data_IF_479322731029
#
_entry.id   IF_479322731029
#
_cell.length_a   1.000
_cell.length_b   1.000
_cell.length_c   1.000
_cell.angle_alpha   90.00
_cell.angle_beta   90.00
_cell.angle_gamma   90.00
#
_symmetry.space_group_name_H-M   'P 1'
#
loop_
_entity.id
_entity.type
_entity.pdbx_description
1 polymer ?
#
# COMPACT_ATOMS: atom_id res chain seq x y z
N UNK A 1 24.34 19.36 20.74
CA UNK A 1 23.39 19.11 19.34
C UNK A 1 22.17 18.46 20.10
N UNK A 2 20.83 18.68 19.55
CA UNK A 2 20.11 17.80 20.00
C UNK A 2 20.07 16.70 18.58
N UNK A 3 19.94 15.23 19.29
CA UNK A 3 19.95 14.40 18.65
C UNK A 3 18.68 14.09 17.59
N UNK A 4 18.82 14.52 16.48
CA UNK A 4 17.82 14.83 15.49
C UNK A 4 17.81 13.31 14.82
N UNK A 5 16.85 12.51 15.95
CA UNK A 5 16.25 11.26 15.29
C UNK A 5 14.86 11.42 14.71
N UNK A 6 14.80 10.68 13.99
CA UNK A 6 13.64 10.05 12.70
C UNK A 6 13.52 8.61 13.09
N UNK A 7 12.01 8.73 13.44
CA UNK A 7 11.35 7.26 13.39
C UNK A 7 10.71 7.21 12.50
N UNK A 8 10.76 5.78 11.84
CA UNK A 8 10.45 5.07 10.70
C UNK A 8 9.50 4.19 11.20
N UNK A 9 8.16 4.47 10.65
CA UNK A 9 7.00 3.75 10.61
C UNK A 9 6.99 3.22 9.86
N UNK A 10 6.57 1.77 10.06
CA UNK A 10 6.27 0.47 9.11
C UNK A 10 5.64 -0.45 9.48
N UNK A 11 4.03 -0.24 9.36
CA UNK A 11 3.19 -0.79 10.19
C UNK A 11 2.64 -2.25 9.75
N UNK A 12 3.45 -2.39 8.77
CA UNK A 12 3.36 -3.17 8.12
C UNK A 12 4.52 -3.90 7.06
N UNK A 13 4.71 -4.90 6.37
CA UNK A 13 5.87 -5.35 4.95
C UNK A 13 5.92 -4.16 3.74
N UNK A 14 4.48 -3.28 3.83
CA UNK A 14 4.53 -2.37 2.66
C UNK A 14 5.48 -0.94 2.54
N UNK A 15 6.22 -1.05 1.52
CA UNK A 15 6.75 -0.33 1.72
C UNK A 15 8.70 -0.21 2.42
N UNK A 16 8.69 -1.46 2.82
CA UNK A 16 10.45 -1.92 2.63
C UNK A 16 11.27 -1.92 1.74
N UNK A 17 10.69 -2.39 0.55
CA UNK A 17 11.40 -2.85 -0.77
C UNK A 17 11.87 -1.01 -1.16
N UNK A 18 10.37 -0.32 -0.87
CA UNK A 18 10.57 1.64 -1.63
C UNK A 18 11.52 2.27 -0.92
N UNK A 19 11.78 1.68 0.54
CA UNK A 19 12.26 2.83 1.17
C UNK A 19 13.34 2.23 1.95
N UNK A 20 13.52 0.77 2.64
CA UNK A 20 14.73 0.76 3.65
C UNK A 20 15.67 0.22 2.22
N UNK A 21 15.70 -0.44 0.98
CA UNK A 21 16.35 -1.12 0.22
C UNK A 21 16.32 -0.10 -0.89
N UNK A 22 15.85 1.48 -0.64
CA UNK A 22 16.25 2.67 -1.19
C UNK A 22 17.09 3.30 -0.89
N UNK A 23 17.68 4.28 -1.71
CA UNK A 23 18.89 5.76 -1.41
C UNK A 23 18.32 6.73 -0.14
N UNK A 24 17.10 6.21 0.18
CA UNK A 24 15.94 7.49 0.33
C UNK A 24 16.81 7.94 1.46
N UNK A 25 17.46 7.08 2.13
CA UNK A 25 17.65 7.45 3.89
C UNK A 25 19.14 7.22 3.67
N UNK A 26 19.81 6.90 2.63
CA UNK A 26 21.89 7.05 2.55
C UNK A 26 22.21 8.39 2.96
N UNK A 27 22.67 7.62 4.40
CA UNK A 27 24.03 8.71 4.62
C UNK A 27 22.94 9.20 5.95
N UNK A 28 22.04 9.12 5.96
CA UNK A 28 21.25 9.13 7.96
C UNK A 28 21.06 8.06 8.72
N UNK A 29 21.47 6.91 8.36
CA UNK A 29 21.19 5.39 9.23
C UNK A 29 21.34 6.03 10.72
N UNK A 30 22.41 6.68 11.02
CA UNK A 30 22.65 6.75 12.32
C UNK A 30 21.30 7.66 13.69
N UNK A 31 20.53 8.27 12.46
CA UNK A 31 19.57 9.28 12.93
C UNK A 31 18.36 8.24 13.29
N UNK A 32 18.17 7.03 12.38
CA UNK A 32 17.12 6.61 12.34
C UNK A 32 16.70 5.28 13.32
N UNK A 33 15.53 5.40 13.23
CA UNK A 33 15.31 4.53 14.86
C UNK A 33 13.75 3.87 13.52
N UNK A 34 13.64 3.11 13.37
CA UNK A 34 12.83 2.14 13.30
C UNK A 34 11.87 1.13 14.02
N UNK A 35 10.36 1.74 13.41
CA UNK A 35 8.96 1.57 14.44
C UNK A 35 8.40 0.36 13.47
N UNK A 36 8.72 -1.01 13.73
CA UNK A 36 7.75 -1.40 13.10
C UNK A 36 6.64 -2.80 13.32
N UNK A 37 6.04 -3.79 12.56
CA UNK A 37 5.59 -4.79 12.63
C UNK A 37 5.79 -5.65 11.85
N UNK A 38 6.92 -5.85 11.72
CA UNK A 38 7.56 -7.49 11.40
C UNK A 38 7.71 -8.79 11.93
N UNK A 39 7.94 -9.75 11.45
CA UNK A 39 8.37 -10.69 11.93
C UNK A 39 9.95 -10.74 12.40
N UNK A 40 10.40 -11.54 13.28
CA UNK A 40 11.95 -11.78 13.81
C UNK A 40 12.42 -12.22 12.24
N UNK A 41 12.26 -13.00 11.12
CA UNK A 41 12.94 -12.98 10.19
C UNK A 41 13.00 -11.47 9.34
N UNK A 42 11.80 -11.46 9.07
CA UNK A 42 11.76 -10.31 8.17
C UNK A 42 13.01 -8.82 8.85
N UNK A 43 12.51 -8.62 10.00
CA UNK A 43 13.52 -7.70 11.00
C UNK A 43 14.96 -8.16 10.79
N UNK A 44 15.07 -9.28 10.63
CA UNK A 44 16.91 -9.58 10.33
C UNK A 44 17.06 -9.78 9.33
N UNK A 45 16.52 -9.51 8.34
CA UNK A 45 16.34 -9.37 7.19
C UNK A 45 16.88 -8.15 6.64
N UNK A 46 16.03 -7.20 7.45
CA UNK A 46 16.10 -5.58 7.03
C UNK A 46 17.60 -5.13 8.02
N UNK A 47 17.86 -5.39 8.74
CA UNK A 47 19.20 -5.23 9.48
C UNK A 47 20.18 -5.85 8.88
N UNK A 48 20.12 -7.18 8.86
CA UNK A 48 21.14 -7.64 7.12
C UNK A 48 21.79 -7.22 6.25
N UNK A 49 20.62 -6.05 5.41
CA UNK A 49 20.60 -5.63 4.06
C UNK A 49 20.40 -3.90 4.56
N UNK A 50 20.84 -3.20 5.46
CA UNK A 50 20.65 -1.58 5.60
C UNK A 50 21.30 -1.69 7.04
N UNK A 51 22.23 -0.57 7.37
CA UNK A 51 22.93 -0.02 8.18
C UNK A 51 21.95 0.39 9.28
N UNK A 52 20.90 0.71 9.21
CA UNK A 52 19.88 0.98 10.16
C UNK A 52 19.59 -0.38 11.44
N UNK A 53 20.07 -0.12 12.87
CA UNK A 53 20.19 -0.94 13.84
C UNK A 53 19.40 -0.94 14.93
N UNK A 54 19.05 0.33 14.99
CA UNK A 54 18.17 0.68 16.19
C UNK A 54 16.21 0.19 15.66
N UNK A 55 16.14 -0.86 16.38
CA UNK A 55 14.91 -1.03 15.46
C UNK A 55 13.91 -1.76 16.74
N UNK A 56 12.48 -1.22 16.96
CA UNK A 56 11.30 -1.29 17.77
C UNK A 56 10.21 -2.00 17.44
N UNK A 57 9.43 -2.96 18.14
CA UNK A 57 8.48 -3.71 17.59
C UNK A 57 7.05 -2.88 17.78
N UNK A 58 6.03 -2.36 17.09
CA UNK A 58 4.53 -1.84 17.48
C UNK A 58 4.56 -2.84 18.26
N UNK A 59 4.04 -2.16 19.36
CA UNK A 59 3.15 -2.93 20.83
C UNK A 59 1.93 -3.52 19.87
N UNK A 60 1.37 -4.54 20.43
CA UNK A 60 0.23 -5.85 19.91
C UNK A 60 -0.98 -5.09 19.61
N UNK A 61 -1.44 -4.32 18.45
CA UNK A 61 -2.45 -4.00 18.22
C UNK A 61 -3.76 -4.30 17.92
N UNK A 62 -5.09 -4.00 19.22
CA UNK A 62 -6.10 -5.03 18.90
C UNK A 62 -7.30 -3.64 18.83
N UNK A 63 -7.93 -3.82 17.88
CA UNK A 63 -9.12 -3.24 17.63
C UNK A 63 -10.34 -2.95 18.13
N UNK A 64 -10.64 -2.21 19.26
CA UNK A 64 -12.20 -1.97 19.56
C UNK A 64 -13.35 -2.31 18.80
N UNK A 65 -14.29 -2.38 18.71
CA UNK A 65 -15.47 -2.62 17.86
C UNK A 65 -15.97 -1.41 17.74
N UNK A 66 -15.89 -0.28 18.88
CA UNK A 66 -16.37 1.06 18.51
C UNK A 66 -14.84 1.61 17.42
N UNK A 67 -13.90 2.05 17.70
CA UNK A 67 -12.71 1.88 16.84
C UNK A 67 -13.34 1.75 15.39
N UNK A 68 -13.25 -0.37 15.31
CA UNK A 68 -13.80 -0.62 13.88
C UNK A 68 -14.67 0.26 13.12
N UNK A 69 -15.69 0.23 14.21
CA UNK A 69 -17.15 0.66 13.46
C UNK A 69 -17.01 2.36 13.03
N UNK A 70 -16.44 3.18 13.87
CA UNK A 70 -16.04 4.32 13.30
C UNK A 70 -14.92 4.80 12.10
N UNK A 71 -14.00 3.82 12.24
CA UNK A 71 -13.02 3.30 10.82
C UNK A 71 -13.59 3.35 9.80
N UNK A 72 -14.80 2.33 9.98
CA UNK A 72 -15.52 1.39 8.56
C UNK A 72 -16.48 2.57 8.52
N UNK A 73 -17.24 3.54 9.45
CA UNK A 73 -17.96 4.26 8.57
C UNK A 73 -17.22 5.30 8.10
N UNK A 74 -16.56 6.04 8.34
CA UNK A 74 -15.88 6.88 8.27
C UNK A 74 -15.71 6.67 6.32
N UNK A 75 -14.96 5.59 6.33
CA UNK A 75 -14.61 5.27 4.90
C UNK A 75 -15.67 4.87 4.28
N UNK A 76 -17.08 4.66 4.36
CA UNK A 76 -17.79 4.17 3.54
C UNK A 76 -18.22 5.64 3.45
N UNK A 77 -18.91 6.24 4.29
CA UNK A 77 -19.03 7.31 4.22
C UNK A 77 -18.56 8.62 2.97
N UNK A 78 -16.78 8.54 2.93
CA UNK A 78 -16.05 9.06 2.19
C UNK A 78 -16.25 8.73 0.90
N UNK A 79 -16.41 7.02 0.36
CA UNK A 79 -16.46 6.06 -0.86
C UNK A 79 -17.98 7.27 -1.16
N UNK A 80 -19.01 7.22 -0.30
CA UNK A 80 -19.94 7.62 -1.16
C UNK A 80 -19.78 9.22 -1.53
N UNK A 81 -19.44 9.73 -1.17
CA UNK A 81 -18.97 11.47 -0.72
C UNK A 81 -18.11 11.73 -2.29
N UNK A 82 -16.93 10.99 -2.27
CA UNK A 82 -15.96 10.73 -3.39
C UNK A 82 -16.70 10.13 -4.53
N UNK A 83 -17.64 9.49 -4.55
CA UNK A 83 -17.96 8.58 -5.86
C UNK A 83 -19.30 9.52 -6.76
N UNK A 84 -20.03 10.85 -5.62
CA UNK A 84 -20.84 11.09 -6.16
C UNK A 84 -19.90 13.15 -6.53
N UNK A 85 -18.95 12.89 -5.73
CA UNK A 85 -18.15 14.60 -6.18
C UNK A 85 -17.23 14.27 -7.74
N UNK A 86 -17.31 13.08 -7.92
CA UNK A 86 -16.19 12.76 -9.29
C UNK A 86 -17.33 12.11 -10.36
N UNK A 87 -18.56 11.63 -10.16
CA UNK A 87 -20.04 11.58 -10.81
C UNK A 87 -19.37 9.63 -11.38
N UNK A 88 -18.52 9.29 -10.43
CA UNK A 88 -17.90 7.94 -10.62
C UNK A 88 -18.42 6.45 -9.28
N UNK A 89 -19.36 5.87 -9.74
CA UNK A 89 -20.14 5.33 -8.49
C UNK A 89 -19.24 4.04 -8.70
N UNK A 90 -17.87 3.47 -9.61
CA UNK A 90 -17.51 2.24 -9.43
C UNK A 90 -16.30 2.31 -7.96
N UNK A 91 -15.91 3.37 -7.38
CA UNK A 91 -15.49 3.98 -6.37
C UNK A 91 -15.97 2.82 -4.75
N UNK A 92 -17.19 2.68 -5.34
CA UNK A 92 -17.97 2.09 -3.91
C UNK A 92 -17.51 0.35 -4.46
N UNK A 93 -16.81 -0.27 -4.97
CA UNK A 93 -16.46 -1.57 -5.41
C UNK A 93 -15.09 -1.70 -4.08
N UNK A 94 -15.03 -0.68 -3.77
CA UNK A 94 -13.84 -0.64 -3.06
C UNK A 94 -14.25 -1.05 -1.65
N UNK A 95 -15.67 -0.80 -1.73
CA UNK A 95 -16.66 -1.13 -0.07
C UNK A 95 -16.57 -2.57 0.02
N UNK A 96 -16.99 -3.36 1.43
CA UNK A 96 -16.65 -4.82 1.31
C UNK A 96 -18.02 -5.39 0.97
N UNK A 97 -17.54 -6.46 -0.30
CA UNK A 97 -18.41 -7.09 -1.30
C UNK A 97 -18.97 -8.75 -0.54
N UNK A 98 -18.09 -9.37 -0.07
CA UNK A 98 -18.60 -10.65 0.43
C UNK A 98 -18.06 -10.67 1.99
N UNK A 99 -19.31 -11.22 2.87
CA UNK A 99 -18.84 -11.04 4.29
C UNK A 99 -19.72 -12.75 4.47
N UNK A 100 -18.56 -13.25 5.04
CA UNK A 100 -18.72 -14.58 5.56
C UNK A 100 -19.35 -14.32 7.17
N UNK A 101 -20.42 -15.31 7.58
CA UNK A 101 -20.61 -15.01 9.18
C UNK A 101 -21.42 -14.29 8.85
N UNK A 102 -22.86 -14.21 9.74
CA UNK A 102 -23.73 -13.20 10.22
C UNK A 102 -23.28 -12.12 11.04
N UNK A 103 -22.89 -12.16 12.36
CA UNK A 103 -21.66 -11.20 12.83
C UNK A 103 -21.30 -10.29 12.24
N UNK A 104 -20.13 -10.97 11.18
CA UNK A 104 -19.72 -9.65 10.30
C UNK A 104 -20.90 -9.17 9.15
N UNK A 105 -22.08 -9.64 8.71
CA UNK A 105 -23.07 -9.52 7.85
C UNK A 105 -24.08 -8.11 8.90
N UNK A 106 -24.20 -8.51 9.85
CA UNK A 106 -24.89 -7.21 10.86
C UNK A 106 -24.03 -6.13 11.10
N UNK A 107 -23.16 -6.10 11.29
CA UNK A 107 -21.89 -5.46 11.47
C UNK A 107 -21.71 -4.53 10.29
N UNK A 108 -21.45 -4.77 9.20
CA UNK A 108 -21.31 -3.87 7.97
C UNK A 108 -22.62 -3.32 7.51
N UNK A 109 -23.81 -3.97 7.80
CA UNK A 109 -25.41 -3.86 7.77
C UNK A 109 -25.40 -2.47 8.58
N UNK A 110 -25.16 -2.33 9.66
CA UNK A 110 -25.75 -1.47 10.26
C UNK A 110 -24.21 -0.14 10.30
N UNK A 111 -23.18 0.14 9.97
CA UNK A 111 -22.04 0.61 9.47
C UNK A 111 -22.95 1.14 7.91
N UNK A 112 -23.40 0.22 6.94
CA UNK A 112 -24.29 0.51 5.85
C UNK A 112 -25.38 1.80 6.26
N UNK A 113 -26.05 1.56 7.21
CA UNK A 113 -27.30 2.11 7.86
C UNK A 113 -27.11 2.96 8.03
N UNK A 114 -26.07 3.82 9.32
CA UNK A 114 -25.68 4.76 9.89
C UNK A 114 -24.34 5.97 8.59
N UNK A 115 -24.30 5.46 7.84
CA UNK A 115 -23.87 5.75 6.33
C UNK A 115 -24.64 7.19 6.23
N UNK A 116 -25.88 6.63 5.72
CA UNK A 116 -26.81 7.86 5.07
C UNK A 116 -27.04 9.15 6.14
N UNK A 117 -26.63 8.98 7.26
CA UNK A 117 -26.63 10.14 7.89
C UNK A 117 -25.58 10.95 7.86
N UNK A 118 -24.37 10.29 7.06
CA UNK A 118 -22.95 11.33 6.99
C UNK A 118 -22.60 11.16 5.79
N UNK A 119 -23.73 11.73 5.03
CA UNK A 119 -23.19 12.08 3.51
C UNK A 119 -22.72 13.57 2.85
N UNK A 120 -22.67 14.51 3.91
CA UNK A 120 -22.17 15.38 3.80
C UNK A 120 -20.65 15.67 4.21
N UNK A 121 -20.00 16.16 3.30
CA UNK A 121 -18.12 16.69 3.77
C UNK A 121 -18.13 16.84 5.31
N UNK A 122 -18.49 18.16 5.84
CA UNK A 122 -18.73 18.42 7.16
C UNK A 122 -18.91 17.43 8.74
N UNK A 123 -20.06 16.41 8.32
CA UNK A 123 -20.42 15.09 9.03
C UNK A 123 -19.40 14.64 9.25
N UNK A 124 -18.47 14.32 7.87
CA UNK A 124 -17.76 13.23 7.75
C UNK A 124 -16.38 13.42 8.75
N UNK A 125 -16.30 15.05 8.51
CA UNK A 125 -15.24 15.32 9.49
C UNK A 125 -15.11 15.39 10.60
N UNK A 126 -16.76 15.26 11.34
CA UNK A 126 -17.34 14.93 12.43
C UNK A 126 -16.81 13.56 12.64
N UNK A 127 -17.02 12.50 12.04
CA UNK A 127 -17.04 11.12 12.61
C UNK A 127 -15.66 11.45 12.73
N UNK A 128 -14.41 11.53 12.10
CA UNK A 128 -13.02 11.76 12.20
C UNK A 128 -12.73 12.71 13.62
N UNK A 129 -13.60 13.46 14.21
CA UNK A 129 -12.91 13.41 15.28
C UNK A 129 -13.39 12.76 16.14
N UNK A 130 -14.46 12.04 16.38
CA UNK A 130 -14.90 11.39 17.33
C UNK A 130 -13.95 9.72 17.13
N UNK A 131 -13.64 9.40 15.95
CA UNK A 131 -12.43 8.63 16.06
C UNK A 131 -11.20 9.01 16.53
N UNK A 132 -10.85 10.29 16.28
CA UNK A 132 -9.19 10.72 16.98
C UNK A 132 -9.51 10.63 18.89
N UNK A 133 -10.83 10.74 19.19
CA UNK A 133 -11.22 10.78 20.40
C UNK A 133 -11.08 9.37 20.86
N UNK A 134 -12.03 8.27 20.40
CA UNK A 134 -11.78 6.82 20.55
C UNK A 134 -10.57 6.29 20.45
N UNK A 135 -9.59 6.78 19.77
CA UNK A 135 -8.36 5.84 19.70
C UNK A 135 -6.98 6.81 20.70
N UNK A 136 -7.40 7.71 21.26
CA UNK A 136 -6.63 8.10 22.31
C UNK A 136 -6.75 7.10 23.50
N UNK A 137 -8.32 6.70 23.89
CA UNK A 137 -8.75 6.05 25.39
C UNK A 137 -8.17 4.63 24.97
N UNK A 138 -7.41 4.51 24.63
CA UNK A 138 -6.75 2.85 24.68
C UNK A 138 -5.54 2.59 25.12
N UNK A 139 -5.09 1.12 25.70
CA UNK A 139 -3.86 0.52 25.99
C UNK A 139 -3.13 1.03 24.85
N UNK A 140 -2.95 0.64 23.45
CA UNK A 140 -2.23 0.68 22.63
C UNK A 140 -1.92 2.23 22.37
N UNK A 141 -2.32 3.17 22.55
CA UNK A 141 -2.44 4.70 22.48
C UNK A 141 -1.32 4.75 23.23
N UNK A 142 -1.39 4.66 24.87
CA UNK A 142 -0.79 5.04 26.21
C UNK A 142 0.97 4.23 25.67
N UNK A 143 0.58 2.99 25.11
CA UNK A 143 1.86 2.01 24.85
C UNK A 143 2.49 2.95 23.55
N UNK A 144 2.07 3.50 22.87
CA UNK A 144 3.13 4.11 21.68
C UNK A 144 3.46 5.18 22.12
N UNK A 145 2.74 6.04 22.91
CA UNK A 145 2.96 7.08 23.34
C UNK A 145 4.26 7.22 24.12
N UNK A 146 4.10 6.31 25.34
CA UNK A 146 5.43 6.01 25.98
C UNK A 146 7.07 5.85 25.15
N UNK A 147 6.73 4.82 23.76
CA UNK A 147 7.92 4.86 23.02
C UNK A 147 7.93 5.75 22.26
N UNK A 148 7.21 7.09 21.96
CA UNK A 148 7.59 7.77 21.23
C UNK A 148 8.16 8.96 22.64
N UNK A 149 7.91 8.98 23.87
CA UNK A 149 8.63 9.69 24.98
C UNK A 149 10.00 9.29 24.23
N UNK A 150 9.75 7.93 24.89
CA UNK A 150 11.36 7.28 25.26
C UNK A 150 12.38 7.43 24.03
N UNK A 151 11.78 7.53 22.70
CA UNK A 151 12.99 7.88 21.56
C UNK A 151 12.90 9.34 21.14
N UNK A 152 12.05 9.62 21.66
CA UNK A 152 12.06 11.65 21.09
C UNK A 152 12.19 11.61 19.88
N UNK A 153 11.58 11.65 19.27
CA UNK A 153 11.92 11.61 17.88
C UNK A 153 11.83 13.24 17.23
N UNK A 154 12.38 13.82 16.75
CA UNK A 154 11.56 15.16 15.76
C UNK A 154 10.84 14.91 15.03
N UNK A 155 10.99 13.63 14.10
CA UNK A 155 9.89 13.92 13.27
C UNK A 155 9.84 12.37 13.00
N UNK A 156 8.31 11.74 12.20
CA UNK A 156 7.96 10.42 12.26
C UNK A 156 7.78 10.49 11.04
N UNK A 157 8.35 9.71 10.20
CA UNK A 157 7.86 8.81 8.65
C UNK A 157 6.97 7.96 8.61
N UNK A 158 5.93 7.54 7.85
CA UNK A 158 5.09 6.32 8.30
C UNK A 158 5.06 6.48 6.33
N UNK A 159 5.83 4.85 6.22
CA UNK A 159 5.84 4.06 4.60
C UNK A 159 4.43 3.92 4.60
N UNK A 160 3.07 3.79 5.06
CA UNK A 160 2.30 2.94 4.62
C UNK A 160 0.49 3.42 5.41
N UNK A 161 -0.18 4.92 4.95
CA UNK A 161 -0.97 5.43 5.81
C UNK A 161 -2.25 4.36 6.07
N UNK A 162 -2.33 3.76 5.45
CA UNK A 162 -3.59 2.83 5.41
C UNK A 162 -3.05 1.55 6.59
N UNK A 163 -1.96 1.83 6.83
CA UNK A 163 -2.07 0.65 8.26
C UNK A 163 -3.06 0.81 9.64
N UNK A 164 -3.73 0.26 10.28
CA UNK A 164 -4.67 0.50 11.03
C UNK A 164 -4.60 1.11 11.93
N UNK A 165 -2.78 0.69 12.40
CA UNK A 165 -2.71 0.90 13.49
C UNK A 165 -1.87 2.64 13.71
N UNK A 166 -1.69 3.13 12.70
CA UNK A 166 -1.31 4.62 11.98
C UNK A 166 -1.60 5.35 13.14
N UNK A 167 -3.15 5.62 12.74
CA UNK A 167 -4.40 6.68 13.47
C UNK A 167 -3.66 6.87 14.91
N UNK A 168 -3.40 5.74 15.85
CA UNK A 168 -3.18 6.00 17.05
C UNK A 168 -1.85 6.52 17.09
N UNK A 169 -1.31 6.00 16.52
CA UNK A 169 0.55 6.36 16.37
C UNK A 169 0.58 8.06 16.13
N UNK A 170 -0.19 8.58 15.34
CA UNK A 170 0.07 9.82 14.42
C UNK A 170 -0.91 10.44 15.64
N UNK A 171 -1.85 10.04 16.37
CA UNK A 171 -2.66 11.24 17.27
C UNK A 171 -1.35 11.21 18.19
N UNK A 172 -0.43 10.23 18.85
CA UNK A 172 0.02 9.90 19.63
C UNK A 172 1.39 10.90 19.55
N UNK A 173 1.56 11.00 18.21
CA UNK A 173 3.22 11.97 17.57
C UNK A 173 2.70 13.62 18.06
N UNK A 174 0.99 13.48 17.15
CA UNK A 174 0.45 14.90 17.02
C UNK A 174 0.48 15.39 18.37
N UNK A 175 -0.26 14.88 19.90
CA UNK A 175 -0.13 15.19 20.71
C UNK A 175 1.57 15.26 21.47
N UNK A 176 2.55 15.04 21.13
CA UNK A 176 3.77 15.24 21.80
C UNK A 176 4.03 16.34 20.94
N UNK A 177 3.70 17.02 19.59
CA UNK A 177 4.41 17.81 18.97
C UNK A 177 5.76 17.50 17.84
N UNK A 178 5.20 16.07 17.97
CA UNK A 178 6.19 15.46 17.06
C UNK A 178 5.59 15.68 15.46
N UNK A 179 6.67 16.35 14.70
CA UNK A 179 6.34 16.23 13.07
C UNK A 179 5.90 15.22 12.63
N UNK A 180 4.61 15.00 12.22
CA UNK A 180 4.31 14.30 10.86
C UNK A 180 4.61 14.04 9.66
N UNK A 181 4.82 13.03 9.00
CA UNK A 181 5.46 12.83 7.26
C UNK A 181 5.01 11.63 7.30
N UNK A 182 3.94 11.86 5.74
CA UNK A 182 3.47 10.16 5.15
C UNK A 182 3.43 10.04 3.62
N UNK A 183 4.03 8.96 3.21
CA UNK A 183 3.17 9.06 1.79
C UNK A 183 2.15 8.07 1.44
N UNK A 184 1.84 8.88 0.19
CA UNK A 184 0.66 8.12 -0.63
C UNK A 184 1.35 7.05 -1.04
N UNK A 185 1.29 5.30 -0.33
CA UNK A 185 1.88 4.74 -1.34
C UNK A 185 1.78 4.42 -2.57
N UNK A 186 0.15 4.22 -3.05
CA UNK A 186 0.23 3.97 -4.04
C UNK A 186 -1.08 5.46 -5.09
N UNK A 187 -0.89 5.08 -6.45
CA UNK A 187 -1.98 6.24 -7.00
C UNK A 187 -3.07 5.75 -6.88
N UNK A 188 -4.01 4.97 -6.66
CA UNK A 188 -4.90 4.32 -6.10
C UNK A 188 -5.31 4.22 -4.66
N UNK A 189 -4.48 4.93 -4.19
CA UNK A 189 -4.90 4.73 -2.40
C UNK A 189 -6.10 6.07 -2.05
N UNK A 190 -5.80 6.79 -2.66
CA UNK A 190 -6.51 8.28 -2.33
C UNK A 190 -7.89 8.24 -2.65
N UNK A 191 -8.38 7.26 -3.88
CA UNK A 191 -10.55 6.77 -3.98
C UNK A 191 -10.76 5.85 -3.45
N UNK A 192 -9.56 5.02 -2.66
CA UNK A 192 -9.93 3.81 -1.64
C UNK A 192 -10.60 4.05 -0.22
N UNK A 193 -10.60 5.82 -0.58
CA UNK A 193 -10.97 6.28 1.25
C UNK A 193 -10.35 5.82 2.63
N UNK A 194 -9.09 5.32 2.47
CA UNK A 194 -8.78 4.49 3.67
C UNK A 194 -7.61 5.43 4.35
N UNK A 195 -7.78 6.84 4.43
CA UNK A 195 -6.73 7.40 5.04
C UNK A 195 -7.44 7.77 6.46
N UNK A 196 -7.15 7.27 7.68
CA UNK A 196 -7.80 7.87 8.69
C UNK A 196 -6.88 9.09 9.05
N UNK A 197 -5.69 8.76 9.12
CA UNK A 197 -4.54 9.28 10.01
C UNK A 197 -4.61 11.18 9.03
N UNK A 198 -3.96 11.57 9.99
CA UNK A 198 -3.85 13.18 9.66
C UNK A 198 -2.15 13.38 9.57
N UNK A 199 -1.49 14.27 8.84
CA UNK A 199 0.04 14.45 9.27
C UNK A 199 0.22 15.39 8.99
N UNK A 200 1.54 16.21 9.30
CA UNK A 200 1.84 17.75 8.40
C UNK A 200 2.04 17.83 7.21
N UNK A 201 3.31 16.40 6.72
CA UNK A 201 3.31 16.73 5.35
C UNK A 201 3.04 15.59 4.55
N UNK A 202 2.65 15.19 3.14
CA UNK A 202 2.22 14.50 2.89
C UNK A 202 3.01 14.14 1.39
N UNK A 203 3.74 12.85 1.17
CA UNK A 203 4.64 13.01 0.10
C UNK A 203 3.77 12.44 -1.26
N UNK A 204 3.53 12.17 -2.24
CA UNK A 204 2.96 12.21 -3.49
C UNK A 204 3.92 12.19 -4.45
N UNK A 205 3.33 10.93 -5.77
CA UNK A 205 4.13 11.14 -6.85
C UNK A 205 4.40 11.29 -7.97
N UNK A 206 2.91 12.28 -8.02
CA UNK A 206 2.96 12.88 -9.27
C UNK A 206 2.21 14.91 -8.73
N UNK A 207 1.98 15.69 -9.90
CA UNK A 207 1.23 16.61 -9.47
C UNK A 207 -0.55 15.68 -9.93
N UNK A 208 -0.60 14.82 -10.80
CA UNK A 208 -2.19 14.18 -10.81
C UNK A 208 -2.35 13.54 -9.07
N UNK A 209 -1.86 13.13 -8.10
CA UNK A 209 -2.03 12.63 -6.96
C UNK A 209 -1.85 13.86 -6.14
N UNK A 210 -1.13 14.95 -6.50
CA UNK A 210 -1.46 16.27 -5.54
C UNK A 210 -3.02 16.59 -6.12
N UNK A 211 -3.30 16.96 -6.77
CA UNK A 211 -4.44 17.27 -7.29
C UNK A 211 -5.58 16.72 -6.49
N UNK A 212 -5.90 15.24 -6.74
CA UNK A 212 -6.72 14.07 -6.18
C UNK A 212 -6.65 13.69 -4.50
N UNK A 213 -5.22 14.52 -3.92
CA UNK A 213 -5.36 14.73 -2.14
C UNK A 213 -6.35 15.91 -2.16
N UNK A 214 -5.91 17.08 -2.83
CA UNK A 214 -6.83 18.58 -2.53
C UNK A 214 -8.58 18.31 -2.97
N UNK A 215 -8.68 17.41 -3.45
CA UNK A 215 -10.19 16.81 -4.12
C UNK A 215 -10.86 16.06 -3.30
N UNK A 216 -9.88 14.82 -2.37
CA UNK A 216 -10.83 13.87 -1.44
C UNK A 216 -10.23 14.70 -0.32
N UNK A 217 -9.65 15.50 0.21
CA UNK A 217 -9.24 15.95 1.59
C UNK A 217 -9.34 17.52 1.52
N UNK A 218 -9.72 18.08 1.25
CA UNK A 218 -9.59 19.50 0.87
C UNK A 218 -9.42 20.13 2.19
N UNK A 219 -9.41 19.34 3.61
CA UNK A 219 -9.03 20.48 4.48
C UNK A 219 -6.89 20.40 4.24
N UNK A 220 -6.72 19.22 3.39
CA UNK A 220 -5.25 19.60 3.63
C UNK A 220 -5.06 20.49 2.63
N UNK A 221 -3.95 21.60 3.11
CA UNK A 221 -3.42 22.86 2.00
C UNK A 221 -2.64 22.25 1.25
N UNK A 222 -2.34 23.43 0.37
CA UNK A 222 -1.19 23.04 -0.56
C UNK A 222 0.38 23.24 0.01
N UNK A 223 0.73 23.76 1.02
CA UNK A 223 1.84 23.95 1.08
C UNK A 223 2.31 22.23 2.13
N UNK A 224 0.86 21.42 2.37
CA UNK A 224 1.23 20.36 3.50
C UNK A 224 2.03 19.10 2.24
N UNK A 225 1.70 19.39 0.72
CA UNK A 225 2.03 18.15 -0.16
C UNK A 225 2.95 18.70 -0.68
N UNK A 226 3.74 17.45 -0.69
CA UNK A 226 5.18 17.53 -1.66
C UNK A 226 4.73 16.43 -2.95
N UNK A 227 5.15 16.81 -4.08
CA UNK A 227 5.41 15.76 -4.87
C UNK A 227 6.80 15.90 -5.17
N UNK A 228 7.46 14.20 -4.93
CA UNK A 228 8.60 13.73 -4.58
C UNK A 228 9.08 12.76 -5.58
N UNK A 229 8.16 12.69 -6.85
CA UNK A 229 7.82 11.16 -6.86
C UNK A 229 8.05 9.88 -6.08
N UNK A 230 8.25 8.54 -6.65
CA UNK A 230 8.30 7.21 -5.43
C UNK A 230 9.66 6.43 -6.05
N UNK A 231 10.45 6.06 -5.02
CA UNK A 231 12.21 4.92 -4.84
C UNK A 231 11.27 3.93 -5.29
N UNK A 232 10.27 3.85 -5.77
CA UNK A 232 9.51 2.73 -6.45
C UNK A 232 10.34 2.15 -7.43
N UNK A 233 10.67 2.97 -8.38
CA UNK A 233 11.43 2.91 -9.46
C UNK A 233 12.97 2.86 -9.81
N UNK A 234 13.47 3.21 -8.39
CA UNK A 234 15.08 3.25 -8.49
C UNK A 234 15.90 2.10 -9.41
N UNK A 235 15.22 1.24 -8.92
CA UNK A 235 15.86 -0.03 -9.05
C UNK A 235 16.42 0.16 -10.60
N UNK A 236 15.16 0.72 -11.65
CA UNK A 236 15.41 0.29 -12.91
C UNK A 236 16.44 1.42 -13.62
N UNK A 237 17.16 2.34 -12.61
CA UNK A 237 18.40 3.41 -12.74
C UNK A 237 19.72 2.67 -12.74
N UNK A 238 19.69 1.72 -12.25
CA UNK A 238 21.28 0.97 -11.69
C UNK A 238 21.46 0.37 -12.05
N UNK A 239 22.41 0.20 -12.93
CA UNK A 239 22.74 -1.34 -13.90
C UNK A 239 22.82 -2.19 -13.46
N UNK A 240 22.89 -2.73 -12.17
CA UNK A 240 23.67 -3.95 -11.47
C UNK A 240 22.02 -4.47 -11.63
N UNK A 241 21.23 -4.04 -11.48
CA UNK A 241 19.80 -4.60 -11.23
C UNK A 241 19.47 -5.40 -12.91
N UNK A 242 20.11 -4.27 -13.58
CA UNK A 242 19.86 -5.12 -15.23
C UNK A 242 19.93 -6.23 -15.56
N UNK A 243 19.47 -7.24 -15.96
CA UNK A 243 19.54 -8.78 -16.24
C UNK A 243 20.57 -8.36 -17.94
N UNK A 244 21.60 -8.66 -18.10
CA UNK A 244 22.07 -8.93 -19.73
C UNK A 244 21.36 -9.13 -20.92
N UNK A 245 20.88 -9.10 -21.60
CA UNK A 245 20.18 -10.18 -22.69
C UNK A 245 20.26 -11.33 -22.36
N UNK A 246 21.44 -12.07 -23.14
CA UNK A 246 22.32 -13.39 -23.28
C UNK A 246 21.68 -14.03 -22.12
N UNK A 247 22.03 -13.65 -20.62
CA UNK A 247 21.44 -14.38 -19.69
C UNK A 247 20.38 -14.15 -19.20
N UNK A 248 19.33 -13.16 -19.58
CA UNK A 248 18.18 -13.55 -19.66
C UNK A 248 17.17 -14.04 -20.24
N UNK A 249 17.84 -14.22 -21.57
CA UNK A 249 17.43 -15.48 -22.43
C UNK A 249 17.85 -16.83 -22.32
N UNK A 250 19.10 -17.01 -21.79
CA UNK A 250 19.45 -18.28 -21.39
C UNK A 250 18.30 -18.80 -20.28
N UNK A 251 18.15 -17.95 -18.91
CA UNK A 251 17.57 -18.09 -17.79
C UNK A 251 16.38 -18.15 -18.06
N UNK A 252 15.57 -17.78 -18.88
CA UNK A 252 14.15 -18.04 -19.14
C UNK A 252 13.95 -18.57 -20.29
N UNK A 253 14.72 -19.59 -20.80
CA UNK A 253 14.80 -20.60 -22.08
C UNK A 253 13.96 -19.82 -23.37
N UNK A 254 14.43 -18.61 -23.70
CA UNK A 254 13.94 -18.21 -24.88
C UNK A 254 14.65 -18.09 -25.91
N UNK A 255 13.96 -18.21 -26.85
CA UNK A 255 14.34 -18.21 -28.14
C UNK A 255 15.02 -16.93 -28.97
N UNK A 256 16.33 -16.81 -28.76
CA UNK A 256 16.98 -15.58 -29.58
C UNK A 256 16.63 -14.65 -30.66
N UNK A 257 15.82 -15.72 -31.65
CA UNK A 257 15.84 -15.20 -32.95
C UNK A 257 14.08 -14.75 -32.84
N UNK A 258 13.08 -15.21 -32.13
CA UNK A 258 11.78 -14.59 -31.39
C UNK A 258 11.61 -13.63 -30.93
N UNK A 259 10.46 -12.61 -31.86
CA UNK A 259 9.74 -11.59 -30.47
C UNK A 259 9.57 -12.17 -29.10
N UNK A 260 9.62 -11.47 -28.44
CA UNK A 260 8.70 -11.68 -27.17
C UNK A 260 7.50 -11.51 -26.66
N UNK A 261 6.37 -11.79 -26.65
CA UNK A 261 5.18 -11.22 -26.10
C UNK A 261 5.03 -11.37 -23.93
N UNK A 262 5.19 -10.23 -23.91
CA UNK A 262 5.03 -10.64 -21.87
C UNK A 262 3.61 -10.52 -21.61
N UNK A 263 3.14 -11.27 -21.29
CA UNK A 263 2.02 -11.84 -20.89
C UNK A 263 2.34 -11.37 -19.32
N UNK A 264 1.66 -10.75 -18.95
CA UNK A 264 2.03 -10.12 -17.19
C UNK A 264 0.00 -10.42 -16.57
N UNK A 265 0.19 -11.45 -15.87
CA UNK A 265 -0.89 -12.00 -14.84
C UNK A 265 -1.16 -11.25 -14.15
N UNK A 266 -2.42 -10.93 -14.10
CA UNK A 266 -2.61 -9.96 -12.55
C UNK A 266 -2.84 -11.49 -11.18
N UNK A 267 -3.62 -10.66 -9.94
CA UNK A 267 -3.91 -11.84 -8.89
C UNK A 267 -5.24 -12.64 -9.30
N UNK A 268 -5.63 -13.44 -8.90
CA UNK A 268 -6.67 -14.50 -8.91
C UNK A 268 -8.25 -13.44 -8.74
N UNK A 269 -8.17 -12.33 -8.06
CA UNK A 269 -9.24 -11.73 -7.35
C UNK A 269 -9.54 -10.48 -8.37
N UNK A 270 -8.46 -9.81 -8.88
CA UNK A 270 -8.93 -8.82 -9.65
C UNK A 270 -8.69 -9.28 -11.44
N UNK A 271 -8.43 -10.90 -11.79
CA UNK A 271 -8.32 -10.90 -12.89
C UNK A 271 -8.27 -12.75 -13.24
N UNK A 272 -9.84 -13.45 -12.80
CA UNK A 272 -9.71 -14.70 -12.55
C UNK A 272 -9.97 -15.19 -13.85
N UNK A 273 -9.83 -14.43 -14.69
CA UNK A 273 -10.07 -15.37 -16.46
C UNK A 273 -8.74 -15.27 -16.91
N UNK A 274 -7.57 -14.65 -16.49
CA UNK A 274 -6.14 -14.52 -16.91
C UNK A 274 -5.40 -15.65 -18.01
N UNK A 275 -6.21 -17.04 -17.06
CA UNK A 275 -5.54 -17.91 -17.99
C UNK A 275 -6.22 -18.31 -19.56
N UNK A 276 -7.27 -18.33 -19.67
CA UNK A 276 -8.37 -18.14 -20.82
C UNK A 276 -7.87 -16.88 -21.31
N UNK A 277 -7.19 -15.71 -21.02
CA UNK A 277 -7.04 -14.87 -22.32
C UNK A 277 -5.48 -15.48 -22.70
N UNK A 278 -5.01 -15.85 -21.98
CA UNK A 278 -3.40 -16.31 -22.33
C UNK A 278 -3.84 -17.61 -23.33
N UNK A 279 -4.75 -18.67 -23.06
CA UNK A 279 -5.05 -19.65 -23.81
C UNK A 279 -5.48 -19.08 -25.47
N UNK A 280 -6.49 -18.19 -25.42
CA UNK A 280 -6.61 -17.47 -26.37
C UNK A 280 -5.64 -16.47 -27.26
N UNK A 281 -4.59 -16.44 -26.63
CA UNK A 281 -3.51 -15.53 -26.71
C UNK A 281 -2.79 -16.72 -27.84
N UNK A 282 -2.50 -17.59 -26.89
CA UNK A 282 -1.65 -18.60 -27.82
C UNK A 282 -2.19 -19.75 -28.82
N UNK A 283 -3.60 -19.42 -28.72
CA UNK A 283 -4.47 -20.08 -29.92
C UNK A 283 -4.34 -19.38 -31.15
N UNK A 284 -4.55 -17.94 -31.24
CA UNK A 284 -4.34 -16.96 -31.68
C UNK A 284 -2.87 -17.12 -32.66
N UNK A 285 -1.86 -17.11 -31.84
CA UNK A 285 -0.63 -16.98 -32.83
C UNK A 285 -0.63 -18.18 -33.51
N UNK A 286 -1.13 -19.03 -33.22
CA UNK A 286 -0.59 -20.85 -33.76
C UNK A 286 -1.71 -20.79 -35.07
N UNK A 287 -2.81 -20.33 -35.10
CA UNK A 287 -4.16 -20.14 -36.04
C UNK A 287 -3.20 -19.15 -37.37
N UNK A 288 -2.83 -18.13 -36.56
CA UNK A 288 -2.08 -17.20 -37.84
C UNK A 288 -0.38 -17.73 -38.18
N UNK A 289 0.12 -19.00 -38.06
CA UNK A 289 1.39 -19.17 -37.79
C UNK A 289 2.69 -18.32 -37.41
N UNK A 290 2.07 -17.68 -36.42
CA UNK A 290 2.85 -16.41 -36.07
C UNK A 290 3.95 -17.13 -34.90
N UNK A 291 3.70 -18.55 -34.16
CA UNK A 291 4.30 -19.65 -33.14
C UNK A 291 6.06 -19.56 -33.75
N UNK A 292 6.28 -19.27 -35.27
CA UNK A 292 7.50 -19.23 -35.83
C UNK A 292 8.47 -18.43 -35.36
N UNK A 293 7.81 -16.64 -35.54
CA UNK A 293 8.21 -15.03 -34.89
C UNK A 293 8.01 -14.71 -33.51
N UNK A 294 7.14 -15.58 -32.79
CA UNK A 294 6.98 -15.10 -31.50
C UNK A 294 7.14 -16.24 -30.62
N UNK A 295 7.22 -15.60 -29.17
CA UNK A 295 6.97 -16.49 -28.06
C UNK A 295 6.24 -15.68 -26.93
N UNK A 296 5.66 -16.34 -26.05
CA UNK A 296 5.26 -15.51 -25.12
C UNK A 296 5.77 -15.78 -23.35
N UNK A 297 6.28 -14.75 -22.97
CA UNK A 297 7.02 -14.79 -21.60
C UNK A 297 6.25 -14.89 -20.43
N UNK A 298 5.30 -15.85 -19.83
CA UNK A 298 4.40 -15.48 -18.66
C UNK A 298 5.14 -14.85 -17.55
N UNK A 299 4.51 -13.78 -16.97
CA UNK A 299 4.84 -13.47 -15.64
C UNK A 299 3.74 -13.55 -15.10
N UNK A 300 3.77 -14.37 -14.10
CA UNK A 300 2.87 -14.22 -13.20
C UNK A 300 2.87 -13.08 -12.17
N UNK A 301 1.62 -12.79 -11.59
CA UNK A 301 1.54 -11.97 -10.30
C UNK A 301 2.45 -12.78 -9.17
N UNK A 302 3.17 -12.31 -8.41
CA UNK A 302 3.99 -12.49 -7.26
C UNK A 302 3.45 -13.43 -6.13
N UNK A 303 1.48 -12.76 -6.21
CA UNK A 303 1.08 -13.05 -4.99
C UNK A 303 -0.05 -14.36 -5.18
N UNK A 304 0.45 -14.49 -6.48
CA UNK A 304 -0.70 -15.79 -7.76
C UNK A 304 -0.09 -17.37 -7.33
N UNK A 305 0.26 -17.77 -6.33
CA UNK A 305 0.41 -18.92 -6.25
C UNK A 305 -0.49 -20.41 -6.48
N UNK A 306 -1.62 -19.98 -7.40
CA UNK A 306 -2.61 -20.94 -7.49
C UNK A 306 -2.48 -21.53 -8.04
N UNK A 307 -1.02 -21.73 -8.96
CA UNK A 307 -1.03 -22.70 -10.58
C UNK A 307 -1.98 -22.96 -11.54
N UNK A 308 -3.17 -21.73 -11.81
CA UNK A 308 -3.90 -22.01 -12.78
C UNK A 308 -3.59 -21.69 -14.40
N UNK A 309 -2.36 -21.49 -14.24
CA UNK A 309 -1.80 -21.16 -15.38
C UNK A 309 -0.90 -22.31 -16.24
N UNK A 310 -0.62 -23.14 -15.41
CA UNK A 310 -0.05 -24.62 -15.62
C UNK A 310 -0.87 -25.51 -16.34
N UNK A 311 -1.73 -25.73 -16.54
CA UNK A 311 -2.49 -26.24 -17.75
C UNK A 311 -2.11 -25.95 -19.32
N UNK A 312 -1.95 -24.33 -18.91
CA UNK A 312 -1.75 -23.88 -19.89
C UNK A 312 -0.34 -23.91 -20.89
N UNK A 313 0.41 -23.72 -19.89
CA UNK A 313 1.68 -23.84 -20.28
C UNK A 313 2.15 -24.91 -20.61
N UNK A 314 1.81 -26.24 -19.80
CA UNK A 314 1.72 -27.59 -20.41
C UNK A 314 0.98 -27.83 -21.47
N UNK A 315 -0.12 -27.30 -22.27
CA UNK A 315 -0.44 -27.13 -23.68
C UNK A 315 0.38 -26.75 -24.86
N UNK A 316 0.84 -25.76 -24.31
CA UNK A 316 1.92 -25.06 -25.42
C UNK A 316 3.23 -24.62 -25.09
N UNK A 317 4.33 -26.13 -24.74
CA UNK A 317 5.46 -25.92 -24.22
C UNK A 317 6.70 -25.31 -24.97
N UNK A 318 6.36 -24.55 -26.26
CA UNK A 318 7.14 -24.68 -27.16
C UNK A 318 7.07 -23.04 -26.97
N UNK A 319 5.92 -22.57 -27.15
CA UNK A 319 5.55 -21.27 -27.32
C UNK A 319 5.67 -20.59 -26.21
N UNK A 320 5.07 -20.93 -24.68
CA UNK A 320 5.19 -20.29 -23.53
C UNK A 320 5.99 -20.49 -22.52
N UNK A 321 6.96 -20.15 -22.23
CA UNK A 321 7.88 -19.49 -21.30
C UNK A 321 7.24 -19.26 -20.07
#
# INVERSE_FOLDING_TARGET
>A
MKNKKILLLFPDGVGIRNYLYSDVFKGMEKELVLLHAFDAKTEQAVKDSTAIQNALSIPKYTESLKEKFLRELICLSRLKYNAKLVDNPSILTNWKSELKGLFKKIFYKSVEIASFGYSRYGRILTLEKRYQKAIRNTVFYVEVKNILMAVAPEKLFCSHQRGVSCASIFAAAYDLGIETITVIYSWDNLPKARMALRADKYLVWSDYMQQELKMYYPEIKQQQIFVTGTPQFECYHQPENIIPKDVFYERYNLDPTKKIICYSGDDVLTCPDDPQYLDDLADELLKNNLDEDYQILLRRCPVDISGRFDKIISKYPDLIK
#
